data_IF_653602198522
#
_entry.id   IF_653602198522
#
_cell.length_a   1.000
_cell.length_b   1.000
_cell.length_c   1.000
_cell.angle_alpha   90.00
_cell.angle_beta   90.00
_cell.angle_gamma   90.00
#
_symmetry.space_group_name_H-M   'P 1'
#
loop_
_entity.id
_entity.type
_entity.pdbx_description
1 polymer ?
#
# COMPACT_ATOMS: atom_id res chain seq x y z
N UNK A 1 -42.99 -46.81 7.07
CA UNK A 1 -43.57 -47.17 8.15
C UNK A 1 -42.07 -48.45 8.40
N UNK A 2 -41.60 -48.48 9.68
CA UNK A 2 -41.71 -47.42 11.04
C UNK A 2 -40.69 -46.34 10.92
N UNK A 3 -40.65 -45.52 11.72
CA UNK A 3 -40.81 -44.99 13.63
C UNK A 3 -39.94 -46.40 14.34
N UNK A 4 -38.85 -44.90 14.94
CA UNK A 4 -39.06 -45.15 16.51
C UNK A 4 -37.67 -44.27 17.35
N UNK A 5 -37.73 -43.33 17.20
CA UNK A 5 -37.87 -42.79 18.78
C UNK A 5 -36.18 -42.20 19.28
N UNK A 6 -36.34 -40.77 19.39
CA UNK A 6 -35.66 -40.20 20.73
C UNK A 6 -35.57 -40.80 22.23
N UNK A 7 -34.60 -40.46 22.83
CA UNK A 7 -35.24 -39.77 24.17
C UNK A 7 -34.20 -39.02 24.55
N UNK A 8 -35.13 -38.15 25.52
CA UNK A 8 -35.20 -36.92 26.25
C UNK A 8 -34.35 -37.03 27.31
N UNK A 9 -33.53 -35.96 27.63
CA UNK A 9 -32.63 -34.93 28.79
C UNK A 9 -33.69 -36.28 30.11
N UNK A 10 -32.60 -36.04 31.29
CA UNK A 10 -32.95 -34.41 32.21
C UNK A 10 -31.89 -33.35 32.51
N UNK A 11 -32.32 -32.26 32.77
CA UNK A 11 -31.44 -30.83 33.38
C UNK A 11 -31.25 -31.49 34.99
N UNK A 12 -30.38 -31.50 35.71
CA UNK A 12 -30.24 -31.65 37.33
C UNK A 12 -29.47 -30.21 37.14
N UNK A 13 -30.10 -29.60 37.81
CA UNK A 13 -29.70 -27.96 38.36
C UNK A 13 -29.25 -28.08 40.41
N UNK A 14 -27.94 -27.95 40.68
CA UNK A 14 -27.68 -28.21 41.93
C UNK A 14 -27.40 -26.93 42.39
N UNK A 15 -27.74 -25.95 43.43
CA UNK A 15 -27.35 -24.96 43.89
C UNK A 15 -26.37 -25.16 45.05
N UNK A 16 -25.54 -24.96 45.47
CA UNK A 16 -24.46 -24.97 46.26
C UNK A 16 -23.84 -23.54 46.78
N UNK A 17 -24.67 -23.02 47.41
CA UNK A 17 -23.69 -21.87 48.36
C UNK A 17 -22.65 -22.30 49.68
N UNK A 18 -21.95 -21.67 49.50
CA UNK A 18 -20.85 -22.44 50.49
C UNK A 18 -19.97 -20.66 51.06
N UNK A 19 -20.65 -19.95 52.10
CA UNK A 19 -20.20 -19.34 52.69
C UNK A 19 -19.16 -19.71 53.66
N UNK A 20 -18.16 -19.23 53.28
CA UNK A 20 -16.86 -19.34 54.01
C UNK A 20 -16.41 -18.15 54.57
N UNK A 21 -16.59 -17.31 55.73
CA UNK A 21 -15.88 -16.34 56.54
C UNK A 21 -14.18 -16.81 56.91
N UNK A 22 -13.63 -16.69 56.01
CA UNK A 22 -11.99 -16.17 56.16
C UNK A 22 -11.34 -15.06 56.83
N UNK A 23 -11.40 -15.12 57.99
CA UNK A 23 -10.43 -14.38 59.07
C UNK A 23 -8.88 -14.03 58.79
N UNK A 24 -9.19 -13.00 57.86
CA UNK A 24 -7.44 -12.12 57.66
C UNK A 24 -7.09 -11.61 58.84
N UNK A 25 -5.73 -12.05 59.39
CA UNK A 25 -4.87 -11.41 60.47
C UNK A 25 -3.79 -10.91 59.72
N UNK A 26 -4.03 -9.47 60.08
CA UNK A 26 -3.01 -8.37 59.26
C UNK A 26 -1.91 -8.93 60.29
N UNK A 27 -0.63 -9.00 59.73
CA UNK A 27 0.70 -8.85 60.29
C UNK A 27 1.15 -7.34 60.47
N UNK A 28 1.12 -6.78 61.67
CA UNK A 28 2.00 -5.65 61.62
C UNK A 28 3.34 -5.15 61.27
N UNK A 29 3.57 -4.32 60.65
CA UNK A 29 5.02 -3.94 59.83
C UNK A 29 5.60 -2.85 61.09
N UNK A 30 6.36 -3.58 61.86
CA UNK A 30 7.28 -1.93 62.68
C UNK A 30 7.62 -1.20 61.66
N UNK A 31 7.77 0.05 61.25
CA UNK A 31 8.03 1.04 61.07
C UNK A 31 9.19 1.51 61.23
N UNK A 32 10.20 0.82 60.39
CA UNK A 32 12.19 1.01 60.33
C UNK A 32 12.00 2.38 59.81
N UNK A 33 12.45 3.32 60.52
CA UNK A 33 12.69 4.55 60.13
C UNK A 33 14.05 4.93 59.21
N UNK A 34 13.56 5.33 57.88
CA UNK A 34 15.11 5.45 57.16
C UNK A 34 15.05 6.97 56.75
N UNK A 35 16.43 7.44 57.41
CA UNK A 35 16.55 8.85 57.26
C UNK A 35 16.84 9.21 55.92
N UNK A 36 15.66 10.44 55.61
CA UNK A 36 15.13 10.70 54.50
C UNK A 36 16.42 12.03 54.04
N UNK A 37 17.53 10.82 53.18
CA UNK A 37 18.88 12.42 52.68
C UNK A 37 17.84 12.39 51.27
N UNK A 38 16.94 13.69 51.11
CA UNK A 38 16.62 13.77 49.62
C UNK A 38 18.10 14.51 48.99
N UNK A 39 18.56 13.97 47.72
CA UNK A 39 19.50 15.04 47.16
C UNK A 39 18.67 16.22 46.48
N UNK A 40 19.14 17.54 46.81
CA UNK A 40 18.49 19.00 46.40
C UNK A 40 19.21 18.97 44.90
N UNK A 41 18.14 18.51 43.87
CA UNK A 41 18.21 18.33 42.57
C UNK A 41 18.51 19.90 42.41
N UNK A 42 19.43 20.18 41.86
CA UNK A 42 19.51 21.83 41.41
C UNK A 42 18.34 21.82 40.25
N UNK A 43 17.37 23.38 40.17
CA UNK A 43 16.25 23.79 39.85
C UNK A 43 17.10 23.97 38.84
N UNK A 44 16.91 23.38 37.56
CA UNK A 44 17.20 23.56 36.18
C UNK A 44 15.94 24.55 35.68
N UNK A 45 15.47 25.95 35.46
CA UNK A 45 15.10 26.54 34.70
C UNK A 45 14.92 26.32 33.39
N UNK A 46 13.60 25.75 32.81
CA UNK A 46 13.86 25.57 31.50
C UNK A 46 14.62 26.94 30.42
N UNK A 47 15.59 26.91 30.02
CA UNK A 47 16.25 27.66 29.04
C UNK A 47 14.83 27.77 27.92
N UNK A 48 14.15 29.07 27.90
CA UNK A 48 13.35 29.22 26.55
C UNK A 48 13.81 28.42 25.47
N UNK A 49 13.35 27.57 25.08
CA UNK A 49 13.66 27.07 23.19
C UNK A 49 12.49 27.72 22.59
N UNK A 50 13.38 29.00 22.29
CA UNK A 50 12.42 30.32 21.49
C UNK A 50 13.19 29.31 19.86
N UNK A 51 13.22 28.22 19.44
CA UNK A 51 13.13 27.85 18.46
C UNK A 51 11.79 28.25 17.92
N UNK A 52 11.78 29.46 17.17
CA UNK A 52 10.93 30.14 15.99
C UNK A 52 11.13 29.04 15.06
N UNK A 53 9.61 28.47 15.34
CA UNK A 53 9.35 27.45 13.63
C UNK A 53 9.77 28.73 12.63
N UNK A 54 10.33 28.58 11.57
CA UNK A 54 10.42 29.16 10.57
C UNK A 54 8.98 28.92 10.19
N UNK A 55 8.14 30.18 9.35
CA UNK A 55 6.76 29.81 9.40
C UNK A 55 7.17 29.31 7.65
N UNK A 56 5.87 27.82 7.95
CA UNK A 56 5.91 27.08 7.03
C UNK A 56 5.57 27.87 5.63
N UNK A 57 6.32 28.03 4.43
CA UNK A 57 6.06 28.32 3.36
C UNK A 57 4.58 28.15 3.27
N UNK A 58 3.70 29.59 2.74
CA UNK A 58 2.43 29.50 2.65
C UNK A 58 2.05 28.68 1.63
N UNK A 59 1.58 27.98 1.92
CA UNK A 59 0.96 26.43 0.63
C UNK A 59 0.47 27.75 -0.69
N UNK A 60 0.80 27.80 -1.47
CA UNK A 60 0.66 28.59 -2.54
C UNK A 60 -1.13 27.70 -3.11
N UNK A 61 -2.14 28.68 -3.50
CA UNK A 61 -3.54 27.78 -3.66
C UNK A 61 -2.91 27.10 -4.98
N UNK A 62 -2.69 25.93 -4.54
CA UNK A 62 -2.71 24.97 -6.20
C UNK A 62 -3.66 24.95 -7.21
N UNK A 63 -3.36 26.07 -8.18
CA UNK A 63 -4.45 26.13 -9.23
C UNK A 63 -4.88 24.89 -9.76
N UNK A 64 -5.83 24.74 -9.81
CA UNK A 64 -6.55 24.21 -9.99
C UNK A 64 -6.65 24.23 -11.89
N UNK A 65 -6.65 23.22 -12.58
CA UNK A 65 -6.40 23.78 -13.93
C UNK A 65 -7.75 22.88 -14.37
N UNK A 66 -8.71 23.74 -15.67
CA UNK A 66 -9.53 22.85 -16.42
C UNK A 66 -8.98 22.29 -17.31
N UNK A 67 -9.60 20.98 -17.63
CA UNK A 67 -9.27 19.92 -18.69
C UNK A 67 -9.90 19.41 -19.75
N UNK A 68 -9.95 18.61 -20.44
CA UNK A 68 -10.81 17.66 -21.07
C UNK A 68 -11.97 16.83 -20.29
N UNK A 69 -12.45 16.89 -20.34
CA UNK A 69 -13.82 15.90 -19.27
C UNK A 69 -14.40 16.42 -18.03
N UNK A 70 -14.00 17.46 -17.48
CA UNK A 70 -14.42 17.92 -16.26
C UNK A 70 -15.59 18.55 -16.70
N UNK A 71 -15.99 18.89 -15.86
CA UNK A 71 -18.36 19.08 -15.95
C UNK A 71 -18.38 20.49 -15.28
N UNK A 72 -18.41 21.55 -15.95
CA UNK A 72 -18.17 22.66 -15.69
C UNK A 72 -19.67 23.61 -15.18
N UNK A 73 -20.04 23.97 -14.56
CA UNK A 73 -21.39 24.84 -14.08
C UNK A 73 -20.73 26.19 -14.19
N UNK A 74 -21.44 26.95 -15.29
CA UNK A 74 -21.39 28.58 -15.57
C UNK A 74 -22.47 29.29 -15.00
N UNK A 75 -22.55 29.77 -14.53
CA UNK A 75 -24.23 30.73 -14.02
C UNK A 75 -23.68 32.51 -14.08
N UNK A 76 -24.48 32.92 -15.06
CA UNK A 76 -24.08 34.10 -15.41
C UNK A 76 -25.37 35.10 -14.66
N UNK A 77 -24.96 35.96 -13.79
CA UNK A 77 -25.67 37.04 -12.72
C UNK A 77 -26.49 37.48 -13.97
N UNK A 78 -28.30 37.73 -13.03
CA UNK A 78 -28.98 38.17 -13.48
C UNK A 78 -29.72 37.50 -15.24
N UNK A 79 -29.22 36.72 -15.54
CA UNK A 79 -28.98 36.15 -16.60
C UNK A 79 -29.59 34.60 -16.67
N UNK A 80 -30.02 33.87 -16.24
CA UNK A 80 -30.30 32.71 -15.97
C UNK A 80 -30.25 31.81 -17.26
N UNK A 81 -31.17 32.06 -18.16
CA UNK A 81 -31.03 31.58 -19.38
C UNK A 81 -29.79 31.02 -20.38
N UNK A 82 -28.25 32.08 -19.47
CA UNK A 82 -27.29 31.87 -20.39
C UNK A 82 -26.54 31.06 -19.25
N UNK A 83 -27.22 30.41 -18.03
CA UNK A 83 -26.63 29.69 -17.08
C UNK A 83 -26.40 28.17 -18.10
N UNK A 84 -25.80 27.31 -17.99
CA UNK A 84 -25.33 26.21 -17.93
C UNK A 84 -24.29 25.51 -17.78
N UNK A 85 -24.63 23.73 -17.33
CA UNK A 85 -24.10 22.97 -16.95
C UNK A 85 -23.20 21.93 -18.57
N UNK A 86 -22.19 21.97 -18.55
CA UNK A 86 -21.38 21.29 -19.60
C UNK A 86 -19.95 20.55 -19.22
N UNK A 87 -19.45 19.81 -20.31
CA UNK A 87 -18.51 19.34 -19.83
C UNK A 87 -17.52 19.48 -21.04
N UNK A 88 -16.29 20.07 -20.64
CA UNK A 88 -15.04 20.36 -21.32
C UNK A 88 -15.03 19.38 -22.48
N UNK A 89 -14.55 19.55 -23.80
CA UNK A 89 -14.65 19.02 -24.62
C UNK A 89 -13.48 18.44 -24.91
N UNK A 90 -12.93 17.17 -25.49
CA UNK A 90 -11.74 16.51 -26.08
C UNK A 90 -11.16 17.97 -26.73
N UNK A 91 -11.25 18.98 -27.30
CA UNK A 91 -10.58 20.37 -27.63
C UNK A 91 -9.80 21.53 -26.84
N UNK A 92 -10.77 21.09 -25.54
CA UNK A 92 -10.70 21.94 -24.22
C UNK A 92 -11.54 22.98 -24.48
N UNK A 93 -12.80 22.82 -25.22
CA UNK A 93 -13.49 23.83 -25.17
C UNK A 93 -15.17 23.41 -24.50
N UNK A 94 -15.61 24.61 -24.34
CA UNK A 94 -17.21 24.64 -23.62
C UNK A 94 -18.20 25.32 -24.03
N UNK A 95 -19.23 24.70 -24.71
CA UNK A 95 -20.36 25.08 -25.48
C UNK A 95 -21.04 25.98 -24.37
N UNK A 96 -21.21 27.46 -24.22
CA UNK A 96 -22.12 28.33 -24.25
C UNK A 96 -23.32 28.94 -24.93
N UNK A 97 -24.71 28.83 -24.45
CA UNK A 97 -25.96 29.44 -25.30
C UNK A 97 -24.55 31.23 -25.91
N UNK A 98 -25.08 31.56 -26.82
CA UNK A 98 -24.91 32.87 -27.73
C UNK A 98 -23.83 32.66 -28.09
N UNK A 99 -22.56 32.49 -26.96
CA UNK A 99 -21.14 32.44 -27.33
C UNK A 99 -20.68 31.19 -27.88
N UNK A 100 -21.27 30.57 -28.35
CA UNK A 100 -21.24 28.92 -28.88
C UNK A 100 -19.70 28.90 -27.77
N UNK A 101 -18.42 28.28 -28.61
CA UNK A 101 -17.59 27.52 -28.29
C UNK A 101 -16.36 28.57 -27.69
N UNK A 102 -16.13 28.10 -26.42
CA UNK A 102 -15.02 28.63 -25.68
C UNK A 102 -14.33 27.93 -25.66
N UNK A 103 -12.74 28.50 -25.76
CA UNK A 103 -11.32 27.13 -24.98
C UNK A 103 -11.19 28.08 -23.56
N UNK A 104 -10.93 26.91 -22.79
CA UNK A 104 -11.43 26.50 -21.14
C UNK A 104 -10.17 25.86 -21.16
N UNK A 105 -8.84 25.26 -21.47
CA UNK A 105 -8.03 24.20 -21.23
C UNK A 105 -7.25 24.86 -20.72
N UNK A 106 -6.18 24.37 -20.02
CA UNK A 106 -5.35 24.79 -18.87
C UNK A 106 -5.62 25.77 -18.11
N UNK A 107 -6.96 26.75 -18.64
CA UNK A 107 -7.06 27.68 -18.14
C UNK A 107 -7.79 27.44 -16.29
N UNK A 108 -7.88 28.30 -15.20
CA UNK A 108 -7.74 28.24 -14.09
C UNK A 108 -9.91 28.35 -14.31
N UNK A 109 -10.35 28.27 -13.02
CA UNK A 109 -11.90 28.81 -13.05
C UNK A 109 -11.99 30.53 -13.32
N UNK A 110 -11.06 30.95 -12.52
CA UNK A 110 -11.29 32.46 -12.56
C UNK A 110 -10.54 32.71 -14.13
N UNK A 111 -9.96 31.91 -14.38
CA UNK A 111 -9.32 33.04 -15.90
C UNK A 111 -10.12 32.44 -16.70
N UNK A 112 -11.12 31.70 -17.02
CA UNK A 112 -12.12 31.04 -17.32
C UNK A 112 -13.75 31.78 -17.36
N UNK A 113 -13.84 32.35 -16.38
CA UNK A 113 -14.39 33.61 -16.09
C UNK A 113 -14.43 34.78 -16.89
N UNK A 114 -13.04 34.92 -16.58
CA UNK A 114 -12.37 36.43 -17.35
C UNK A 114 -12.82 36.26 -19.10
N UNK A 115 -12.27 35.07 -19.46
CA UNK A 115 -12.81 34.85 -20.76
C UNK A 115 -13.97 35.01 -21.58
N UNK A 116 -14.74 34.03 -20.64
CA UNK A 116 -16.70 33.74 -21.18
C UNK A 116 -17.25 35.59 -20.93
N UNK A 117 -16.92 36.13 -19.71
CA UNK A 117 -17.25 37.45 -19.33
C UNK A 117 -16.42 38.50 -20.72
N UNK A 118 -15.14 38.13 -21.16
CA UNK A 118 -14.88 39.17 -22.30
C UNK A 118 -16.01 38.49 -23.59
N UNK A 119 -16.16 37.80 -23.78
CA UNK A 119 -16.92 37.01 -25.00
C UNK A 119 -18.13 37.62 -25.09
N UNK A 120 -18.50 37.44 -24.12
CA UNK A 120 -20.48 38.03 -23.61
C UNK A 120 -20.24 39.37 -23.65
N UNK A 121 -19.43 39.85 -23.47
CA UNK A 121 -19.11 41.66 -23.44
C UNK A 121 -19.07 42.07 -25.09
N UNK A 122 -18.03 41.54 -25.65
CA UNK A 122 -17.36 41.88 -26.95
C UNK A 122 -18.21 41.50 -28.04
N UNK A 123 -19.56 40.40 -27.67
CA UNK A 123 -20.15 40.05 -28.77
C UNK A 123 -21.77 40.90 -28.19
N UNK A 124 -21.90 41.18 -27.40
CA UNK A 124 -22.85 42.30 -27.01
C UNK A 124 -23.79 42.11 -26.74
N UNK A 125 -23.82 40.64 -26.22
CA UNK A 125 -24.80 39.83 -25.25
C UNK A 125 -25.16 40.44 -24.04
N UNK A 126 -24.67 40.66 -23.44
CA UNK A 126 -24.58 41.43 -22.33
C UNK A 126 -23.83 42.29 -21.93
N UNK A 127 -24.36 43.43 -21.14
CA UNK A 127 -23.60 44.87 -20.96
C UNK A 127 -22.94 44.38 -19.05
N UNK A 128 -21.31 44.28 -19.10
CA UNK A 128 -21.01 44.29 -17.79
C UNK A 128 -21.38 42.56 -17.40
N UNK A 129 -21.39 41.61 -18.17
CA UNK A 129 -21.46 39.94 -17.62
C UNK A 129 -20.80 39.90 -16.32
N UNK A 130 -21.57 39.12 -15.04
CA UNK A 130 -20.80 38.80 -14.18
C UNK A 130 -21.05 37.21 -14.25
N UNK A 131 -20.18 36.77 -14.56
CA UNK A 131 -19.87 35.32 -14.34
C UNK A 131 -19.32 34.45 -13.00
N UNK A 132 -20.06 33.49 -12.87
CA UNK A 132 -18.94 32.36 -12.00
C UNK A 132 -19.05 31.21 -12.56
N UNK A 133 -17.81 30.30 -12.54
CA UNK A 133 -17.41 29.17 -12.83
C UNK A 133 -17.28 27.92 -12.04
N UNK A 134 -17.43 27.48 -11.84
CA UNK A 134 -18.10 26.18 -10.99
C UNK A 134 -17.06 24.77 -11.68
N UNK A 135 -16.21 24.67 -11.12
CA UNK A 135 -16.23 22.98 -11.46
C UNK A 135 -16.75 21.89 -10.25
N UNK A 136 -17.50 21.14 -10.92
CA UNK A 136 -18.50 20.26 -10.21
C UNK A 136 -17.53 18.72 -10.66
N UNK A 137 -17.34 18.40 -11.08
CA UNK A 137 -16.49 17.12 -11.54
C UNK A 137 -14.91 17.35 -12.07
N UNK A 138 -14.01 17.26 -11.62
CA UNK A 138 -12.82 17.20 -12.23
C UNK A 138 -11.93 16.09 -13.00
N UNK A 139 -12.65 15.43 -13.61
CA UNK A 139 -12.18 14.27 -14.36
C UNK A 139 -10.64 14.67 -14.57
N UNK A 140 -10.61 15.53 -15.17
CA UNK A 140 -9.47 16.10 -15.55
C UNK A 140 -8.08 15.74 -14.72
N UNK A 141 -8.53 15.80 -13.64
CA UNK A 141 -7.43 15.94 -12.46
C UNK A 141 -7.20 14.70 -11.81
N UNK A 142 -8.35 13.11 -12.63
CA UNK A 142 -7.81 12.07 -11.66
C UNK A 142 -6.39 11.59 -11.92
N UNK A 143 -5.70 10.76 -11.45
CA UNK A 143 -5.31 9.94 -11.19
C UNK A 143 -5.56 8.12 -11.02
N UNK A 144 -5.16 7.63 -12.44
CA UNK A 144 -5.54 6.00 -11.90
C UNK A 144 -4.33 5.15 -11.27
N UNK A 145 -4.60 4.70 -10.38
CA UNK A 145 -4.29 3.53 -9.58
C UNK A 145 -4.45 2.21 -9.87
N UNK A 146 -3.42 1.63 -10.30
CA UNK A 146 -3.70 0.06 -9.96
C UNK A 146 -2.87 -0.73 -9.78
N UNK A 147 -2.98 -2.14 -9.47
CA UNK A 147 -1.95 -3.34 -8.85
C UNK A 147 -2.50 -3.39 -7.63
N UNK A 148 -0.81 -3.87 -7.02
CA UNK A 148 -1.01 -3.93 -5.22
C UNK A 148 -1.24 -2.89 -4.32
N UNK A 149 -2.79 -2.04 -4.57
CA UNK A 149 -2.64 -1.33 -3.23
C UNK A 149 -4.32 -1.80 -3.32
N UNK A 150 -4.22 -1.42 -1.95
CA UNK A 150 -5.59 -1.66 -0.84
C UNK A 150 -6.95 -1.58 -1.61
N UNK A 151 -6.74 0.20 -2.22
CA UNK A 151 -8.07 -0.03 -3.18
C UNK A 151 -7.64 0.70 -4.41
N UNK A 152 -7.47 -0.44 -5.42
CA UNK A 152 -7.18 0.51 -6.69
C UNK A 152 -8.57 1.30 -7.56
N UNK A 153 -7.99 2.49 -8.03
CA UNK A 153 -9.22 3.14 -8.67
C UNK A 153 -8.91 4.19 -9.20
N UNK A 154 -9.55 5.39 -9.54
CA UNK A 154 -9.32 6.86 -9.84
C UNK A 154 -9.21 7.81 -8.59
N UNK A 155 -8.35 8.34 -8.72
CA UNK A 155 -8.38 9.23 -7.23
C UNK A 155 -8.31 10.67 -7.93
N UNK A 156 -9.10 11.84 -7.30
CA UNK A 156 -8.79 13.01 -7.51
C UNK A 156 -7.09 13.94 -7.10
N UNK A 157 -6.50 14.48 -8.07
CA UNK A 157 -5.40 14.89 -7.56
C UNK A 157 -5.37 16.75 -7.54
N UNK A 158 -5.89 17.30 -6.60
CA UNK A 158 -5.95 18.67 -6.62
C UNK A 158 -4.68 19.11 -6.46
N UNK A 159 -3.68 19.99 -7.15
CA UNK A 159 -2.33 20.58 -7.11
C UNK A 159 -1.63 19.57 -7.46
N UNK A 160 -0.21 19.92 -6.79
CA UNK A 160 0.50 19.17 -6.71
C UNK A 160 0.36 17.75 -5.89
N UNK A 161 0.32 16.86 -5.99
CA UNK A 161 0.80 15.40 -5.29
C UNK A 161 1.56 14.69 -5.14
N UNK A 162 2.15 13.83 -4.10
CA UNK A 162 2.72 12.94 -4.60
C UNK A 162 3.03 11.63 -4.29
N UNK A 163 3.74 10.54 -4.98
CA UNK A 163 3.38 9.40 -5.08
C UNK A 163 2.86 9.03 -4.00
N UNK A 164 3.40 8.95 -2.57
CA UNK A 164 2.62 8.38 -1.28
C UNK A 164 1.32 9.11 -1.14
N UNK A 165 1.18 10.43 -1.02
CA UNK A 165 0.02 10.86 -0.68
C UNK A 165 -1.09 10.37 -1.62
N UNK A 166 -1.37 9.99 -2.91
CA UNK A 166 -2.31 9.30 -3.63
C UNK A 166 -1.99 7.81 -3.28
N UNK A 167 -0.93 7.07 -3.13
CA UNK A 167 -1.09 5.95 -2.79
C UNK A 167 -1.53 5.73 -0.86
N UNK A 168 -1.54 6.67 -0.31
CA UNK A 168 -1.93 6.32 1.55
C UNK A 168 -3.72 6.73 1.34
N UNK A 169 -4.16 7.83 0.22
CA UNK A 169 -5.38 7.95 0.02
C UNK A 169 -6.21 6.40 -0.29
N UNK A 170 -5.37 5.88 -1.55
CA UNK A 170 -6.01 4.11 -1.40
C UNK A 170 -5.85 3.07 -0.64
N UNK A 171 -5.55 3.47 0.90
CA UNK A 171 -5.22 2.85 1.75
C UNK A 171 -4.12 2.08 2.24
N UNK A 172 -3.05 2.42 1.28
CA UNK A 172 -1.51 2.50 1.36
C UNK A 172 -1.21 0.46 0.54
N UNK A 173 -0.02 0.32 0.44
CA UNK A 173 -0.28 -0.79 -0.10
C UNK A 173 -0.41 -2.24 0.47
N UNK A 174 -0.81 -3.56 -0.41
CA UNK A 174 -1.24 -4.57 0.01
C UNK A 174 -0.14 -5.08 0.09
N UNK A 175 -0.10 -6.58 1.08
CA UNK A 175 1.20 -6.87 1.52
C UNK A 175 1.64 -7.76 0.51
N UNK A 176 1.27 -7.58 -0.62
CA UNK A 176 1.62 -8.36 -2.27
C UNK A 176 2.35 -7.67 -2.60
N UNK A 177 2.81 -5.91 -2.44
CA UNK A 177 3.49 -5.17 -2.84
C UNK A 177 4.61 -5.59 -2.72
N UNK A 178 5.34 -5.21 -4.53
CA UNK A 178 6.94 -4.82 -4.35
C UNK A 178 7.15 -3.49 -4.29
N UNK A 179 8.66 -3.58 -4.37
CA UNK A 179 9.28 -1.84 -4.32
C UNK A 179 9.60 -1.36 -5.38
N UNK A 180 8.80 -1.92 -6.28
CA UNK A 180 8.46 -1.21 -7.91
C UNK A 180 7.34 -0.74 -8.07
N UNK A 181 7.55 0.34 -8.68
CA UNK A 181 6.24 1.16 -9.40
C UNK A 181 6.41 2.08 -10.75
N UNK A 182 5.40 1.47 -11.38
CA UNK A 182 5.69 2.46 -12.65
C UNK A 182 4.52 3.39 -12.75
N UNK A 183 5.18 4.64 -13.31
CA UNK A 183 4.50 5.50 -13.57
C UNK A 183 4.14 5.97 -14.94
N UNK A 184 3.05 5.85 -15.93
CA UNK A 184 2.82 6.60 -17.20
C UNK A 184 2.17 7.64 -17.43
N UNK A 185 2.90 8.80 -17.64
CA UNK A 185 2.49 10.10 -17.92
C UNK A 185 1.42 10.02 -19.03
N UNK A 186 0.17 10.50 -18.75
CA UNK A 186 -1.08 11.22 -19.94
C UNK A 186 -0.13 11.83 -21.45
N UNK A 187 0.84 12.23 -20.52
CA UNK A 187 1.27 13.61 -21.83
C UNK A 187 2.49 12.74 -22.63
N UNK A 188 3.28 11.90 -22.29
CA UNK A 188 3.90 10.69 -22.80
C UNK A 188 3.77 9.48 -22.17
N UNK A 189 2.35 8.53 -22.63
CA UNK A 189 2.12 6.62 -22.33
C UNK A 189 3.59 6.20 -22.79
N UNK A 190 4.58 6.70 -23.83
CA UNK A 190 5.64 5.47 -24.55
C UNK A 190 6.59 5.45 -23.19
N UNK A 191 7.15 6.53 -22.50
CA UNK A 191 8.15 6.74 -21.51
C UNK A 191 7.63 6.89 -19.88
N UNK A 192 7.45 5.10 -19.93
CA UNK A 192 6.92 4.94 -18.21
C UNK A 192 8.34 5.05 -17.38
N UNK A 193 8.09 5.78 -16.64
CA UNK A 193 8.83 6.16 -15.13
C UNK A 193 8.46 4.99 -14.03
N UNK A 194 9.83 4.53 -13.86
CA UNK A 194 10.11 3.26 -13.13
C UNK A 194 10.88 3.54 -11.50
N UNK A 195 9.75 3.89 -10.50
CA UNK A 195 10.43 4.51 -9.07
C UNK A 195 10.51 2.96 -8.29
N UNK A 196 11.47 3.34 -7.79
CA UNK A 196 11.77 1.75 -6.31
C UNK A 196 11.29 2.92 -5.26
N UNK A 197 10.70 2.80 -4.56
CA UNK A 197 10.44 2.78 -3.10
C UNK A 197 11.30 1.90 -1.84
N UNK A 198 12.22 2.50 -1.42
CA UNK A 198 12.76 1.37 -0.24
C UNK A 198 11.96 1.65 0.74
N UNK A 199 11.99 0.63 1.80
CA UNK A 199 10.76 0.15 2.83
C UNK A 199 10.50 1.21 3.61
N UNK A 200 10.93 1.74 3.61
CA UNK A 200 11.01 3.69 4.72
C UNK A 200 10.36 4.08 3.70
N UNK A 201 8.82 4.28 4.44
CA UNK A 201 7.54 5.42 3.63
C UNK A 201 8.34 6.53 4.29
N UNK A 202 9.53 7.08 3.96
CA UNK A 202 9.83 8.57 4.42
C UNK A 202 9.31 9.40 2.97
N UNK A 203 8.72 10.70 3.26
CA UNK A 203 8.22 12.24 2.81
C UNK A 203 9.60 12.31 1.93
N UNK A 204 10.76 12.32 2.34
CA UNK A 204 12.04 12.84 1.98
C UNK A 204 12.55 11.83 0.94
N UNK A 205 11.97 10.71 1.01
CA UNK A 205 12.38 9.69 -0.12
C UNK A 205 12.41 9.73 -1.55
N UNK A 206 13.66 9.85 -2.42
CA UNK A 206 13.76 10.48 -4.09
C UNK A 206 12.75 9.84 -4.28
N UNK A 207 12.51 8.37 -4.28
CA UNK A 207 11.22 7.72 -4.90
C UNK A 207 10.19 8.46 -4.75
N UNK A 208 9.71 9.58 -4.20
CA UNK A 208 8.36 10.23 -3.54
C UNK A 208 8.07 11.09 -4.43
N UNK A 209 8.21 11.01 -5.81
CA UNK A 209 8.07 11.89 -7.06
C UNK A 209 6.16 12.51 -6.96
N UNK A 210 6.11 14.03 -7.67
CA UNK A 210 4.90 14.38 -8.15
C UNK A 210 4.64 13.13 -8.98
N UNK A 211 3.11 13.55 -8.88
CA UNK A 211 2.44 13.12 -9.51
C UNK A 211 0.98 13.56 -10.27
N UNK A 212 1.26 13.87 -11.76
CA UNK A 212 0.64 14.65 -12.48
C UNK A 212 -0.72 14.05 -12.36
N UNK A 213 -1.83 15.03 -12.80
CA UNK A 213 -3.50 14.97 -13.20
C UNK A 213 -2.90 14.09 -14.56
N UNK A 214 -3.94 12.90 -14.80
CA UNK A 214 -3.79 11.84 -16.07
C UNK A 214 -3.00 10.75 -15.78
N UNK A 215 -2.02 10.58 -14.87
CA UNK A 215 -1.38 9.72 -14.91
C UNK A 215 -1.88 8.58 -14.77
N UNK A 216 -1.04 7.16 -15.22
CA UNK A 216 -1.68 6.15 -14.81
C UNK A 216 -0.20 5.14 -13.79
N UNK A 217 -0.77 5.43 -12.11
CA UNK A 217 0.81 4.39 -11.07
C UNK A 217 0.18 3.15 -11.03
N UNK A 218 1.33 2.16 -11.73
CA UNK A 218 0.69 0.76 -11.26
C UNK A 218 1.97 0.47 -10.21
N UNK A 219 1.40 -0.39 -9.27
CA UNK A 219 2.13 -0.97 -7.84
C UNK A 219 2.38 -2.34 -8.45
N UNK A 220 3.77 -3.02 -8.91
CA UNK A 220 3.87 -4.44 -9.39
C UNK A 220 3.64 -5.30 -8.31
N UNK A 221 3.58 -6.08 -8.55
CA UNK A 221 3.85 -7.71 -7.62
C UNK A 221 4.93 -7.21 -7.09
N UNK A 222 5.37 -7.50 -5.98
CA UNK A 222 6.63 -8.57 -5.13
C UNK A 222 7.11 -9.72 -5.74
N UNK A 223 8.58 -9.78 -6.06
CA UNK A 223 9.00 -11.37 -6.49
C UNK A 223 8.29 -12.38 -5.59
N UNK A 224 7.72 -13.49 -5.65
CA UNK A 224 7.39 -14.65 -4.29
C UNK A 224 8.74 -15.74 -4.67
N UNK A 225 8.65 -16.14 -3.33
CA UNK A 225 9.87 -16.97 -3.35
C UNK A 225 9.18 -18.51 -2.60
N UNK A 226 9.71 -19.36 -2.57
CA UNK A 226 8.84 -20.72 -2.03
C UNK A 226 9.91 -21.43 -1.17
N UNK A 227 9.55 -21.45 0.09
CA UNK A 227 10.21 -22.37 1.58
C UNK A 227 9.45 -23.67 1.44
N UNK A 228 10.14 -25.04 1.26
CA UNK A 228 9.04 -26.31 1.25
C UNK A 228 10.27 -27.29 2.20
N UNK A 229 9.84 -28.23 2.50
CA UNK A 229 10.16 -29.36 3.01
C UNK A 229 10.11 -29.11 4.97
N UNK A 230 11.10 -29.76 5.23
CA UNK A 230 11.22 -29.71 7.07
C UNK A 230 10.88 -28.60 7.82
N UNK A 231 10.46 -26.98 7.34
CA UNK A 231 10.51 -26.30 7.51
C UNK A 231 9.58 -26.25 8.56
N UNK A 232 9.09 -24.82 10.11
CA UNK A 232 7.98 -24.66 10.36
C UNK A 232 6.47 -24.84 9.74
N UNK A 233 7.06 -23.25 8.61
CA UNK A 233 5.47 -23.42 7.98
C UNK A 233 6.26 -23.25 6.36
N UNK A 234 5.83 -24.39 5.70
CA UNK A 234 6.37 -24.20 4.51
C UNK A 234 5.29 -23.37 3.75
N UNK A 235 5.58 -22.22 3.02
CA UNK A 235 4.73 -21.37 2.09
C UNK A 235 5.52 -20.94 1.42
N UNK A 236 4.64 -19.83 -0.12
CA UNK A 236 5.16 -18.82 -0.54
C UNK A 236 5.18 -17.63 0.10
N UNK A 237 6.61 -16.73 0.29
CA UNK A 237 6.70 -15.39 0.18
C UNK A 237 6.96 -14.37 -0.47
N UNK A 238 6.04 -13.05 -0.66
CA UNK A 238 6.69 -12.03 -1.23
C UNK A 238 7.71 -11.07 -0.67
N UNK A 239 8.75 -10.99 -1.60
CA UNK A 239 9.39 -10.04 -1.26
C UNK A 239 9.05 -8.41 -1.36
N UNK A 240 9.32 -7.31 -0.70
CA UNK A 240 8.81 -5.89 -0.62
C UNK A 240 10.61 -5.35 -1.34
N UNK A 241 11.53 -6.27 -1.09
CA UNK A 241 12.78 -5.98 -1.65
C UNK A 241 13.22 -6.24 -2.77
N UNK A 242 14.61 -6.10 -3.41
CA UNK A 242 15.32 -6.62 -4.30
C UNK A 242 16.32 -7.74 -4.06
N UNK A 243 16.81 -7.60 -2.56
CA UNK A 243 17.46 -8.68 -1.81
C UNK A 243 16.48 -9.40 -0.80
N UNK A 244 16.69 -11.01 -1.42
CA UNK A 244 15.95 -11.90 -0.09
C UNK A 244 16.95 -12.91 -0.17
N UNK A 245 17.44 -12.78 0.74
CA UNK A 245 18.28 -14.31 1.32
C UNK A 245 17.88 -15.37 1.68
N UNK A 246 18.48 -16.83 1.84
CA UNK A 246 18.33 -17.61 2.70
C UNK A 246 17.80 -17.95 3.71
N UNK A 247 18.53 -16.99 4.05
CA UNK A 247 18.48 -16.35 5.91
C UNK A 247 16.95 -15.93 6.14
N UNK A 248 17.00 -15.15 5.20
CA UNK A 248 15.47 -14.19 5.45
C UNK A 248 14.20 -14.87 5.33
N UNK A 249 14.28 -16.43 3.94
CA UNK A 249 13.40 -17.10 3.72
C UNK A 249 13.00 -17.97 4.82
N UNK A 250 14.07 -18.42 5.48
CA UNK A 250 14.20 -19.35 6.64
C UNK A 250 13.48 -18.68 7.55
N UNK A 251 13.57 -17.52 8.58
CA UNK A 251 13.41 -16.93 9.63
C UNK A 251 11.83 -16.44 8.70
N UNK A 252 11.30 -16.39 7.81
CA UNK A 252 10.11 -16.26 7.67
C UNK A 252 9.64 -17.13 7.84
N UNK A 253 9.89 -18.51 7.35
CA UNK A 253 9.55 -20.03 7.39
C UNK A 253 9.07 -20.38 8.72
N UNK A 254 9.60 -19.61 9.98
CA UNK A 254 9.40 -19.94 11.22
C UNK A 254 10.88 -20.95 11.99
N UNK A 255 11.47 -20.94 11.01
CA UNK A 255 12.76 -21.97 10.92
C UNK A 255 13.01 -22.72 11.03
N UNK A 256 13.83 -24.09 10.45
CA UNK A 256 14.07 -25.14 10.15
C UNK A 256 13.74 -26.23 11.37
N UNK A 257 12.70 -27.36 11.34
CA UNK A 257 12.12 -28.30 12.00
C UNK A 257 13.44 -29.01 13.08
N UNK A 258 13.52 -29.78 13.96
CA UNK A 258 14.23 -30.35 14.71
C UNK A 258 14.97 -31.38 13.99
N UNK A 259 14.24 -32.34 12.94
CA UNK A 259 14.10 -33.43 11.80
C UNK A 259 14.87 -32.40 10.52
N UNK A 260 14.90 -31.71 10.27
CA UNK A 260 15.26 -31.16 9.29
C UNK A 260 17.18 -31.50 8.77
N UNK A 261 17.57 -31.27 7.77
CA UNK A 261 18.90 -32.11 7.00
C UNK A 261 19.52 -30.48 6.95
N UNK A 262 20.31 -30.02 7.53
CA UNK A 262 20.45 -28.21 7.36
C UNK A 262 21.54 -28.53 6.40
N UNK A 263 22.25 -29.46 5.89
CA UNK A 263 23.30 -29.86 5.08
C UNK A 263 22.82 -30.10 3.49
N UNK A 264 21.99 -30.72 3.67
CA UNK A 264 21.07 -31.07 2.24
C UNK A 264 20.11 -29.97 1.53
N UNK A 265 20.18 -28.97 2.11
CA UNK A 265 19.37 -27.85 1.67
C UNK A 265 19.71 -27.27 0.62
N UNK A 266 18.74 -27.27 -0.58
CA UNK A 266 18.95 -26.73 -1.71
C UNK A 266 18.21 -25.79 -2.42
N UNK A 267 18.89 -24.55 -2.96
CA UNK A 267 17.73 -24.00 -3.87
C UNK A 267 17.10 -24.52 -5.22
N UNK A 268 16.09 -25.02 -5.79
CA UNK A 268 15.54 -24.89 -7.30
C UNK A 268 15.15 -24.01 -7.97
N UNK A 269 16.09 -23.55 -8.51
CA UNK A 269 15.81 -22.45 -9.53
C UNK A 269 15.63 -22.77 -10.84
N UNK A 270 14.23 -22.26 -11.36
CA UNK A 270 14.24 -22.44 -13.02
C UNK A 270 15.24 -21.72 -13.47
N UNK A 271 15.02 -21.89 -15.04
CA UNK A 271 16.02 -21.52 -16.16
C UNK A 271 15.75 -22.39 -17.19
N UNK A 272 15.98 -21.05 -18.39
CA UNK A 272 15.75 -21.89 -20.24
C UNK A 272 16.06 -22.97 -20.28
N UNK A 273 17.18 -23.56 -19.67
CA UNK A 273 17.59 -25.39 -19.62
C UNK A 273 16.95 -26.36 -19.10
N UNK A 274 16.23 -25.72 -17.57
CA UNK A 274 15.46 -26.70 -17.35
C UNK A 274 15.81 -25.99 -15.81
N UNK A 275 15.84 -26.80 -14.90
CA UNK A 275 15.78 -27.03 -13.12
C UNK A 275 17.30 -26.75 -12.97
N UNK A 276 17.94 -25.71 -12.24
CA UNK A 276 19.05 -25.69 -11.98
C UNK A 276 19.13 -26.30 -10.24
N UNK A 277 20.05 -26.53 -9.57
CA UNK A 277 20.43 -27.18 -7.93
C UNK A 277 21.22 -26.51 -7.41
N UNK A 278 21.25 -25.78 -6.55
CA UNK A 278 22.14 -25.30 -6.17
C UNK A 278 22.50 -25.46 -4.36
N UNK A 279 23.40 -25.68 -4.41
CA UNK A 279 23.73 -26.52 -3.05
C UNK A 279 23.76 -25.47 -1.83
N UNK A 280 23.04 -25.95 -0.59
CA UNK A 280 23.23 -24.46 0.26
C UNK A 280 23.21 -24.68 1.85
N UNK A 281 24.74 -24.26 2.18
CA UNK A 281 25.38 -24.44 3.29
C UNK A 281 24.42 -23.91 4.83
N UNK A 282 22.94 -24.41 4.42
CA UNK A 282 22.25 -23.50 5.39
C UNK A 282 23.08 -23.68 7.04
N UNK A 283 23.06 -24.65 7.48
CA UNK A 283 24.09 -25.24 8.78
C UNK A 283 25.02 -23.85 9.07
N UNK A 284 25.74 -23.84 8.44
CA UNK A 284 26.83 -22.78 7.89
C UNK A 284 26.77 -21.48 8.50
N UNK A 285 25.39 -21.12 7.28
CA UNK A 285 25.04 -19.64 7.51
C UNK A 285 24.11 -19.33 8.85
N UNK A 286 22.77 -20.91 9.51
CA UNK A 286 22.80 -20.40 10.22
C UNK A 286 23.10 -20.34 11.78
N UNK A 287 24.83 -20.17 11.65
CA UNK A 287 26.17 -20.38 12.47
C UNK A 287 26.90 -19.03 12.40
N UNK A 288 26.37 -18.24 11.18
CA UNK A 288 27.42 -17.39 10.60
C UNK A 288 28.84 -17.43 10.10
N UNK A 289 29.17 -19.09 10.11
CA UNK A 289 30.21 -19.54 9.21
C UNK A 289 30.22 -19.30 7.93
N UNK A 290 29.49 -19.34 7.75
CA UNK A 290 28.97 -19.13 5.32
C UNK A 290 28.37 -17.58 5.02
N UNK A 291 28.79 -16.88 4.11
CA UNK A 291 27.69 -16.11 3.51
C UNK A 291 26.50 -16.46 3.53
N UNK A 292 25.60 -15.76 3.55
CA UNK A 292 24.12 -16.13 2.81
C UNK A 292 23.82 -16.03 1.49
N UNK A 293 23.10 -16.82 0.98
CA UNK A 293 22.97 -17.23 -0.46
C UNK A 293 21.64 -16.57 -1.16
N UNK A 294 22.03 -15.41 -1.98
CA UNK A 294 21.19 -14.72 -2.40
C UNK A 294 20.01 -15.70 -3.32
N UNK A 295 18.41 -15.31 -2.95
CA UNK A 295 17.87 -15.90 -3.68
C UNK A 295 17.21 -14.60 -4.64
N UNK A 296 16.58 -16.14 -6.03
CA UNK A 296 15.87 -14.97 -7.01
C UNK A 296 14.60 -14.91 -7.42
N UNK A 297 13.90 -14.36 -7.40
CA UNK A 297 12.28 -14.11 -7.77
C UNK A 297 11.91 -15.78 -8.49
N UNK A 298 11.29 -16.58 -8.10
CA UNK A 298 10.66 -17.79 -8.53
C UNK A 298 11.48 -18.61 -7.80
N UNK A 299 12.47 -18.75 -6.83
CA UNK A 299 13.55 -19.78 -6.29
C UNK A 299 12.43 -20.43 -5.50
N UNK A 300 12.66 -21.90 -5.20
CA UNK A 300 12.36 -22.87 -4.41
C UNK A 300 13.48 -23.06 -3.21
N UNK A 301 13.34 -22.92 -2.06
CA UNK A 301 14.54 -23.56 -1.44
C UNK A 301 13.78 -24.62 -0.49
N UNK A 302 14.41 -25.63 -0.90
CA UNK A 302 14.59 -27.34 -0.34
C UNK A 302 14.81 -27.51 1.18
N UNK A 303 13.92 -28.08 2.03
CA UNK A 303 14.86 -28.07 2.98
C UNK A 303 14.66 -29.58 3.82
N UNK A 304 15.24 -30.65 3.37
CA UNK A 304 15.16 -32.27 3.14
C UNK A 304 14.96 -32.40 4.98
N UNK A 305 14.15 -33.10 4.98
CA UNK A 305 13.92 -34.17 6.26
C UNK A 305 15.46 -35.23 6.58
N UNK A 306 16.04 -35.46 7.83
CA UNK A 306 17.34 -36.38 7.83
C UNK A 306 16.44 -37.42 7.94
N UNK A 307 15.80 -38.41 7.82
CA UNK A 307 15.31 -39.37 7.84
C UNK A 307 14.99 -39.88 6.16
N UNK A 308 14.96 -39.32 5.45
CA UNK A 308 15.07 -39.21 3.93
C UNK A 308 16.22 -39.15 2.67
N UNK A 309 17.15 -39.34 3.32
CA UNK A 309 18.54 -40.08 2.70
C UNK A 309 18.33 -40.93 1.30
N UNK A 310 17.07 -41.72 1.56
CA UNK A 310 16.73 -42.21 0.32
C UNK A 310 15.69 -41.74 -0.36
N UNK A 311 14.74 -41.17 -0.17
CA UNK A 311 14.14 -40.23 -1.30
C UNK A 311 14.21 -38.93 -1.49
N UNK A 312 15.30 -38.54 -2.03
CA UNK A 312 15.90 -37.45 -2.04
C UNK A 312 15.69 -37.07 -3.60
N UNK A 313 15.67 -38.05 -4.64
CA UNK A 313 15.68 -38.17 -6.05
C UNK A 313 14.33 -38.23 -6.46
N UNK A 314 13.58 -39.13 -5.89
CA UNK A 314 12.15 -38.80 -6.15
C UNK A 314 11.09 -37.59 -5.96
N UNK A 315 11.69 -36.88 -4.64
CA UNK A 315 10.92 -36.11 -4.33
C UNK A 315 11.21 -34.55 -4.69
N UNK A 316 12.06 -34.53 -5.86
CA UNK A 316 12.94 -33.29 -6.63
C UNK A 316 12.18 -33.80 -7.68
N UNK A 317 11.79 -34.67 -8.37
CA UNK A 317 10.81 -34.82 -9.68
C UNK A 317 9.86 -34.82 -9.14
N UNK A 318 8.83 -34.70 -8.00
CA UNK A 318 7.60 -34.88 -7.69
C UNK A 318 7.16 -33.06 -7.59
N UNK A 319 7.87 -32.74 -6.72
CA UNK A 319 8.27 -31.10 -6.51
C UNK A 319 8.19 -30.29 -8.01
N UNK A 320 9.32 -30.94 -8.82
CA UNK A 320 9.35 -29.74 -10.18
C UNK A 320 7.37 -30.37 -11.17
N UNK A 321 7.40 -31.61 -10.99
CA UNK A 321 5.89 -31.48 -11.03
C UNK A 321 4.73 -30.38 -10.80
N UNK A 322 4.58 -30.47 -9.20
CA UNK A 322 3.81 -29.83 -8.45
C UNK A 322 4.24 -28.37 -9.14
N UNK A 323 4.98 -28.04 -9.14
CA UNK A 323 5.75 -26.62 -10.06
C UNK A 323 4.82 -25.87 -10.95
N UNK A 324 4.80 -27.26 -11.91
CA UNK A 324 4.15 -27.21 -13.14
C UNK A 324 3.07 -27.38 -12.97
N UNK A 325 2.09 -27.81 -12.34
CA UNK A 325 1.25 -28.13 -12.03
C UNK A 325 -0.01 -27.16 -11.45
N UNK A 326 1.01 -26.39 -10.32
CA UNK A 326 0.35 -25.67 -9.50
C UNK A 326 -0.17 -24.28 -9.73
N UNK A 327 0.17 -23.77 -11.14
CA UNK A 327 0.30 -22.96 -11.79
C UNK A 327 -1.20 -22.75 -12.65
N UNK A 328 -1.76 -23.81 -12.55
CA UNK A 328 -2.87 -23.93 -13.06
C UNK A 328 -4.31 -24.06 -12.13
N UNK A 329 -3.90 -24.01 -10.31
CA UNK A 329 -4.85 -24.47 -9.75
C UNK A 329 -5.61 -23.13 -8.54
N UNK A 330 -4.06 -22.32 -9.11
CA UNK A 330 -4.28 -20.92 -8.22
C UNK A 330 -5.15 -19.63 -8.85
N UNK A 331 -5.73 -19.84 -10.23
CA UNK A 331 -6.66 -19.39 -10.80
C UNK A 331 -8.27 -19.82 -10.97
N UNK A 332 -8.77 -19.71 -9.69
CA UNK A 332 -10.25 -19.61 -9.44
C UNK A 332 -10.51 -19.09 -8.07
N UNK A 333 -11.67 -18.18 -8.39
CA UNK A 333 -11.93 -17.15 -7.83
C UNK A 333 -13.26 -17.46 -6.46
#
# INVERSE_FOLDING_TARGET
MPESKRPSLPVLVLMGTLLVTGFVARPAFAQAGFPSAVPEVPNQQPAPSDQAQAPAPPLQPSKQLLGPSDLVEVNVYNVPELSTKGRVSNSGDIYLPLIDYVHVEGLTPEEAQAAIEKKLSDGGFVKNPHVVVLVTDSSSSNVSLLGEVSKPGSYTVLGERRLLDVISAAGGFTERAGGTITIAHRSDPSHVVSVKLPSDSSPANPGNIVVQPGDTVMVQRGPVFYVVGDVLRPSGFVSDTDYFSVLKAIALAGGPNKTASLNGSTILRKSAQGTAQIKVPLKQILRAKSEDVRMQAGDILFVPSSASKAALQHSVQAITQLASGAALLAIRP
#
